data_IF_156179701271
#
_entry.id   IF_156179701271
#
_cell.length_a   1.000
_cell.length_b   1.000
_cell.length_c   1.000
_cell.angle_alpha   90.00
_cell.angle_beta   90.00
_cell.angle_gamma   90.00
#
_symmetry.space_group_name_H-M   'P 1'
#
loop_
_entity.id
_entity.type
_entity.pdbx_description
1 polymer ?
#
# COMPACT_ATOMS: atom_id res chain seq x y z
N UNK A 1 24.61 11.81 0.29
CA UNK A 1 23.65 10.91 0.65
C UNK A 1 22.96 11.14 -0.29
N UNK A 2 21.63 10.72 -1.04
CA UNK A 2 19.89 10.97 -2.01
C UNK A 2 19.06 10.09 -1.07
N UNK A 3 18.00 11.00 -1.92
CA UNK A 3 16.51 10.14 -0.67
C UNK A 3 16.07 10.07 -2.30
N UNK A 4 15.39 8.79 -2.25
CA UNK A 4 14.71 8.07 -3.20
C UNK A 4 13.46 8.12 -3.03
N UNK A 5 12.69 8.19 -3.98
CA UNK A 5 11.42 7.99 -3.81
C UNK A 5 10.81 6.98 -4.36
N UNK A 6 10.29 5.45 -4.21
CA UNK A 6 9.31 4.64 -4.56
C UNK A 6 8.06 5.01 -5.00
N UNK A 7 7.44 4.67 -6.26
CA UNK A 7 5.64 4.07 -6.09
C UNK A 7 5.31 2.61 -6.40
N UNK A 8 4.99 2.34 -5.57
CA UNK A 8 5.32 1.24 -5.18
C UNK A 8 4.20 0.56 -5.30
N UNK A 9 3.26 -0.92 -6.28
CA UNK A 9 2.16 -1.05 -6.39
C UNK A 9 2.93 -2.72 -5.56
N UNK A 10 1.45 -3.18 -4.88
CA UNK A 10 1.45 -4.84 -4.67
C UNK A 10 -0.23 -5.62 -4.78
N UNK A 11 0.07 -6.73 -4.95
CA UNK A 11 -0.70 -7.38 -4.39
C UNK A 11 -0.86 -8.07 -2.95
N UNK A 12 -1.26 -7.49 -1.82
CA UNK A 12 -1.09 -8.04 -0.68
C UNK A 12 -1.99 -9.20 -0.09
N UNK A 13 -2.66 -9.99 -1.07
CA UNK A 13 -3.36 -10.85 -0.95
C UNK A 13 -2.24 -12.10 0.14
N UNK A 14 -0.80 -12.41 -0.04
CA UNK A 14 0.26 -13.00 0.66
C UNK A 14 1.07 -12.20 1.70
N UNK A 15 0.46 -10.56 2.10
CA UNK A 15 1.23 -10.29 3.08
C UNK A 15 0.52 -9.85 4.36
N UNK A 16 0.74 -9.63 5.30
CA UNK A 16 0.24 -9.00 6.40
C UNK A 16 0.63 -7.90 6.50
N UNK A 17 0.14 -7.06 5.68
CA UNK A 17 -0.06 -5.96 5.40
C UNK A 17 1.52 -5.08 5.02
N UNK A 18 1.49 -3.61 5.26
CA UNK A 18 2.53 -2.97 4.42
C UNK A 18 3.68 -2.80 6.08
N UNK A 19 3.15 -2.99 7.04
CA UNK A 19 4.40 -2.69 7.98
C UNK A 19 5.36 -3.51 8.46
N UNK A 20 6.35 -4.06 8.86
CA UNK A 20 7.07 -5.34 9.17
C UNK A 20 6.48 -4.64 10.61
N UNK A 21 6.81 -6.88 11.04
CA UNK A 21 5.88 -7.39 12.36
C UNK A 21 5.89 -8.91 12.08
N UNK A 22 5.95 -8.97 13.90
CA UNK A 22 6.47 -10.14 14.11
C UNK A 22 5.36 -11.27 13.63
N UNK A 23 4.40 -11.01 13.22
CA UNK A 23 3.18 -12.10 12.55
C UNK A 23 3.74 -12.88 11.36
N UNK A 24 4.11 -12.19 10.52
CA UNK A 24 4.33 -12.59 9.05
C UNK A 24 4.85 -11.73 8.73
N UNK A 25 5.21 -12.40 6.83
CA UNK A 25 5.70 -11.50 5.96
C UNK A 25 4.75 -10.16 5.39
N UNK A 26 5.58 -8.47 5.78
CA UNK A 26 5.21 -7.70 5.27
C UNK A 26 5.70 -6.95 3.83
N UNK A 27 5.63 -5.84 3.07
CA UNK A 27 5.56 -5.62 2.09
C UNK A 27 6.88 -4.38 2.06
N UNK A 28 6.70 -3.98 3.04
CA UNK A 28 7.83 -3.12 3.93
C UNK A 28 8.97 -4.21 3.69
N UNK A 29 9.27 -5.24 4.49
CA UNK A 29 10.02 -6.64 4.96
C UNK A 29 10.92 -6.75 3.99
N UNK A 30 9.88 -6.68 2.69
CA UNK A 30 10.36 -7.74 1.10
C UNK A 30 11.06 -6.80 0.29
N UNK A 31 10.82 -5.16 0.61
CA UNK A 31 11.59 -4.02 -0.09
C UNK A 31 12.90 -3.58 0.99
N UNK A 32 12.75 -4.15 2.21
CA UNK A 32 14.11 -3.52 2.70
C UNK A 32 15.38 -4.80 2.74
N UNK A 33 15.00 -5.84 2.44
CA UNK A 33 15.18 -6.65 2.27
C UNK A 33 15.80 -6.77 0.22
N UNK A 34 15.35 -6.38 -0.06
CA UNK A 34 15.34 -6.42 -1.58
C UNK A 34 16.74 -5.31 -1.87
N UNK A 35 16.57 -4.15 -1.26
CA UNK A 35 16.89 -3.12 -0.78
C UNK A 35 18.80 -3.60 -0.52
N UNK A 36 18.55 -3.89 0.58
CA UNK A 36 19.88 -4.21 1.28
C UNK A 36 20.84 -5.45 0.47
N UNK A 37 20.09 -6.66 -0.21
CA UNK A 37 20.51 -6.90 -0.96
C UNK A 37 21.57 -6.44 -2.46
N UNK A 38 20.19 -5.82 -2.62
CA UNK A 38 20.85 -5.02 -3.65
C UNK A 38 22.13 -3.57 -3.89
N UNK A 39 21.87 -3.02 -2.25
CA UNK A 39 22.70 -2.16 -2.33
C UNK A 39 23.77 -3.09 -1.33
N UNK A 40 24.21 -3.63 -1.05
CA UNK A 40 25.40 -3.88 -0.14
C UNK A 40 25.30 -3.73 0.94
N UNK A 41 24.05 -2.87 1.47
CA UNK A 41 23.92 -2.28 3.10
C UNK A 41 22.75 -2.33 3.74
N UNK A 42 22.56 -2.56 4.82
CA UNK A 42 21.37 -2.29 5.40
C UNK A 42 20.17 -1.27 5.29
N UNK A 43 19.20 -1.49 4.31
CA UNK A 43 18.39 -0.20 4.06
C UNK A 43 16.98 -0.55 4.78
N UNK A 44 16.16 0.27 4.75
CA UNK A 44 14.99 0.74 5.24
C UNK A 44 14.24 1.57 4.66
N UNK A 45 13.11 1.21 4.25
CA UNK A 45 11.74 2.12 3.31
C UNK A 45 11.12 3.15 4.60
N UNK A 46 10.92 4.03 4.26
CA UNK A 46 9.88 4.88 5.18
C UNK A 46 8.35 4.49 4.52
N UNK A 47 7.49 4.06 4.39
CA UNK A 47 5.78 4.10 3.47
C UNK A 47 5.31 5.65 4.09
N UNK A 48 4.59 6.18 3.35
CA UNK A 48 3.40 7.11 3.32
C UNK A 48 2.48 6.55 3.79
N UNK A 49 1.51 5.20 3.47
CA UNK A 49 0.43 4.98 4.50
C UNK A 49 0.94 3.27 4.29
N UNK A 50 0.00 2.80 6.06
CA UNK A 50 0.27 1.32 6.46
C UNK A 50 -1.21 0.98 5.84
N UNK A 51 -1.21 -0.29 5.35
CA UNK A 51 -1.89 -0.92 4.91
C UNK A 51 -2.29 -2.12 5.67
N UNK A 52 -3.37 -2.80 5.98
CA UNK A 52 -3.67 -4.31 6.28
C UNK A 52 -3.26 -5.21 5.61
N UNK A 53 -3.73 -6.43 6.29
CA UNK A 53 -3.89 -7.39 5.68
C UNK A 53 -4.62 -7.96 4.69
N UNK A 54 -3.76 -8.44 3.73
CA UNK A 54 -4.34 -8.61 2.65
C UNK A 54 -4.86 -7.09 1.40
N UNK A 55 -4.86 -5.86 2.10
CA UNK A 55 -5.21 -5.09 1.22
C UNK A 55 -3.90 -4.67 0.23
N UNK A 56 -4.29 -4.89 -1.08
CA UNK A 56 -3.98 -4.18 -2.28
C UNK A 56 -3.41 -2.62 -2.71
N UNK A 57 -2.30 -2.35 -3.12
CA UNK A 57 -1.82 -0.76 -3.65
C UNK A 57 -1.67 -0.67 -4.58
N UNK A 58 -1.97 0.17 -5.73
CA UNK A 58 -1.39 0.72 -7.05
C UNK A 58 -0.40 1.93 -7.03
N UNK A 59 0.00 2.01 -5.87
CA UNK A 59 0.90 3.33 -5.54
C UNK A 59 1.15 4.05 -3.98
N UNK A 60 1.54 3.10 -3.49
CA UNK A 60 2.17 3.17 -2.41
C UNK A 60 3.16 3.83 -2.12
N UNK A 61 3.77 5.09 -1.72
CA UNK A 61 5.03 5.76 -1.50
C UNK A 61 5.78 5.26 -0.48
N UNK A 62 6.62 5.20 -0.84
CA UNK A 62 8.38 4.77 0.46
C UNK A 62 9.39 5.43 -0.22
N UNK A 63 10.41 5.92 0.61
CA UNK A 63 11.56 6.45 0.54
C UNK A 63 12.49 5.58 1.47
N UNK A 64 13.76 5.89 0.89
CA UNK A 64 15.21 5.24 1.27
C UNK A 64 15.89 6.42 1.24
N UNK A 65 17.16 6.27 2.02
CA UNK A 65 18.81 6.99 1.85
C UNK A 65 19.47 6.05 1.11
N UNK A 66 20.68 6.20 0.26
CA UNK A 66 21.68 6.23 -0.67
C UNK A 66 22.57 6.72 -0.58
N UNK A 67 23.78 6.27 -0.59
CA UNK A 67 25.06 6.84 -1.49
C UNK A 67 25.43 6.34 -2.93
N UNK A 68 24.32 5.18 -3.54
CA UNK A 68 24.82 4.39 -4.56
C UNK A 68 24.51 5.65 -5.61
N UNK A 69 26.16 5.24 -6.70
CA UNK A 69 26.20 6.64 -7.80
C UNK A 69 25.28 5.82 -9.09
N UNK A 70 23.89 5.11 -9.04
CA UNK A 70 23.10 4.58 -9.44
C UNK A 70 22.25 5.78 -9.63
N UNK A 71 21.89 6.60 -11.06
CA UNK A 71 20.36 7.77 -11.10
C UNK A 71 19.39 7.05 -10.27
N UNK A 72 18.58 8.02 -9.46
CA UNK A 72 17.12 7.53 -9.16
C UNK A 72 16.52 6.80 -10.05
N UNK A 73 16.08 7.23 -11.25
CA UNK A 73 15.02 6.92 -12.07
C UNK A 73 15.37 5.08 -12.50
N UNK A 74 16.97 4.91 -12.26
CA UNK A 74 17.31 3.17 -12.58
C UNK A 74 16.93 2.30 -11.31
N UNK A 75 16.13 2.85 -10.06
CA UNK A 75 15.92 1.90 -8.95
C UNK A 75 14.98 1.23 -9.33
N UNK A 76 13.88 1.68 -9.68
CA UNK A 76 12.42 0.88 -10.33
C UNK A 76 12.96 -0.06 -11.13
N UNK A 77 13.70 0.02 -12.43
CA UNK A 77 14.16 -1.43 -12.99
C UNK A 77 14.96 -2.19 -12.76
N UNK A 78 16.08 -1.87 -11.51
CA UNK A 78 17.02 -2.74 -11.17
C UNK A 78 16.17 -3.51 -10.04
N UNK A 79 15.47 -2.53 -9.02
CA UNK A 79 14.26 -3.57 -8.30
C UNK A 79 13.18 -4.75 -8.60
N UNK A 80 12.49 -4.23 -9.65
CA UNK A 80 11.93 -4.81 -10.14
C UNK A 80 12.36 -6.54 -11.12
N UNK A 81 13.85 -6.71 -11.06
CA UNK A 81 14.42 -7.69 -11.60
C UNK A 81 14.33 -8.84 -10.72
N UNK A 82 14.23 -8.29 -9.02
CA UNK A 82 14.49 -8.89 -7.86
C UNK A 82 13.62 -9.21 -7.15
N UNK A 83 12.50 -8.40 -7.45
CA UNK A 83 11.35 -8.49 -6.34
C UNK A 83 10.22 -9.12 -6.57
N UNK A 84 9.50 -10.19 -6.13
CA UNK A 84 8.65 -11.12 -6.59
C UNK A 84 7.21 -10.29 -7.40
N UNK A 85 6.84 -11.16 -8.07
CA UNK A 85 5.77 -11.04 -8.84
C UNK A 85 4.64 -9.91 -8.45
N UNK A 86 4.36 -10.31 -7.02
CA UNK A 86 3.00 -9.83 -6.37
C UNK A 86 3.49 -8.11 -5.99
N UNK A 87 4.90 -7.86 -6.16
CA UNK A 87 5.34 -6.12 -5.51
C UNK A 87 6.53 -5.81 -6.90
N UNK A 88 5.79 -4.66 -7.27
CA UNK A 88 6.34 -3.72 -8.37
C UNK A 88 6.31 -2.32 -8.29
N UNK A 89 7.88 -1.93 -8.41
CA UNK A 89 7.82 -0.60 -8.25
C UNK A 89 7.74 0.29 -9.78
N UNK A 90 6.13 1.31 -9.72
CA UNK A 90 6.05 1.63 -10.81
C UNK A 90 6.92 3.18 -11.08
N UNK A 91 7.60 3.98 -10.18
CA UNK A 91 8.09 4.60 -10.42
C UNK A 91 9.60 4.95 -9.79
N UNK A 92 10.49 5.28 -10.08
CA UNK A 92 11.70 5.74 -8.42
C UNK A 92 12.20 7.11 -9.01
N UNK A 93 12.55 8.00 -8.61
CA UNK A 93 13.15 9.80 -8.35
C UNK A 93 13.45 9.78 -7.09
N UNK A 94 14.82 11.13 -7.38
CA UNK A 94 15.12 11.53 -6.27
C UNK A 94 14.33 12.77 -5.62
N UNK A 95 14.22 12.72 -4.62
CA UNK A 95 13.60 13.52 -4.00
C UNK A 95 14.42 14.95 -2.72
N UNK A 96 14.19 16.17 -2.58
CA UNK A 96 14.79 16.56 -1.55
C UNK A 96 15.02 15.48 -0.11
N UNK A 97 16.17 16.15 0.63
CA UNK A 97 16.23 14.91 1.74
C UNK A 97 15.35 15.10 3.30
N UNK A 98 14.66 16.28 3.19
CA UNK A 98 13.92 16.26 3.62
C UNK A 98 12.26 16.08 3.79
N UNK A 99 12.64 15.10 2.16
CA UNK A 99 11.24 14.75 1.77
C UNK A 99 10.83 13.73 2.81
N UNK A 100 9.42 13.93 3.42
CA UNK A 100 9.27 12.64 4.04
C UNK A 100 7.75 12.25 3.86
N UNK A 101 7.55 11.28 3.55
CA UNK A 101 6.68 10.64 2.95
C UNK A 101 4.99 10.57 3.35
N UNK A 102 4.81 11.31 4.67
CA UNK A 102 3.46 11.09 5.81
C UNK A 102 3.43 12.65 5.84
N UNK A 103 4.26 13.41 5.62
CA UNK A 103 3.89 14.97 6.00
C UNK A 103 3.66 15.52 4.30
N UNK A 104 3.54 14.99 3.41
CA UNK A 104 2.95 15.76 2.38
C UNK A 104 1.57 15.59 2.28
N UNK A 105 1.26 16.75 1.64
CA UNK A 105 -0.24 16.78 1.27
C UNK A 105 -0.86 15.82 -0.05
N UNK A 106 -1.54 14.56 0.73
CA UNK A 106 -1.90 13.74 -0.43
C UNK A 106 -3.30 13.50 0.01
N UNK A 107 -3.80 13.31 -1.56
CA UNK A 107 -4.66 12.25 -1.80
C UNK A 107 -5.05 10.60 -1.64
N UNK A 108 -5.73 9.95 -0.80
CA UNK A 108 -5.68 8.57 -0.34
C UNK A 108 -6.98 8.50 -0.77
N UNK A 109 -7.02 7.52 -2.29
CA UNK A 109 -8.41 6.77 -2.36
C UNK A 109 -8.32 5.35 -1.96
N UNK A 110 -9.51 4.92 -1.66
CA UNK A 110 -9.89 3.83 -1.43
C UNK A 110 -10.98 3.02 -2.00
N UNK A 111 -10.50 1.79 -3.01
CA UNK A 111 -11.97 1.43 -3.60
C UNK A 111 -12.16 -0.59 -3.02
N UNK A 112 -13.58 -0.36 -2.73
CA UNK A 112 -13.57 -1.59 -2.09
C UNK A 112 -14.25 -2.14 -3.31
N UNK A 113 -14.03 -3.24 -3.50
CA UNK A 113 -15.06 -4.43 -4.65
C UNK A 113 -15.78 -4.88 -4.47
N UNK A 114 -17.64 -4.91 -4.20
CA UNK A 114 -18.23 -6.06 -4.18
C UNK A 114 -18.48 -6.39 -5.28
N UNK A 115 -18.59 -7.95 -5.14
CA UNK A 115 -19.03 -9.22 -6.22
C UNK A 115 -20.39 -9.22 -5.99
N UNK A 116 -21.43 -8.66 -6.47
CA UNK A 116 -22.86 -8.88 -5.85
C UNK A 116 -24.02 -9.89 -7.47
N UNK A 117 -23.60 -11.35 -7.28
CA UNK A 117 -24.33 -12.06 -8.13
C UNK A 117 -25.09 -13.30 -7.47
N UNK A 118 -25.47 -14.08 -8.27
CA UNK A 118 -25.94 -15.23 -7.55
C UNK A 118 -24.76 -16.29 -7.25
N UNK A 119 -23.90 -16.58 -7.83
CA UNK A 119 -22.38 -17.45 -7.36
C UNK A 119 -21.07 -16.64 -7.41
N UNK A 120 -20.59 -16.57 -6.55
CA UNK A 120 -19.21 -16.65 -7.06
C UNK A 120 -18.20 -16.81 -8.06
N UNK A 121 -17.28 -15.83 -8.47
CA UNK A 121 -16.56 -16.04 -9.72
C UNK A 121 -15.35 -15.82 -8.93
N UNK A 122 -14.62 -17.22 -9.66
CA UNK A 122 -13.27 -17.51 -8.51
C UNK A 122 -11.69 -16.90 -9.03
N UNK A 123 -12.05 -16.03 -10.57
CA UNK A 123 -11.00 -15.18 -11.30
C UNK A 123 -11.00 -13.91 -10.12
N UNK A 124 -12.61 -13.86 -9.78
CA UNK A 124 -12.54 -12.36 -8.93
C UNK A 124 -12.36 -12.52 -7.28
N UNK A 125 -11.77 -13.81 -6.43
CA UNK A 125 -11.93 -13.64 -5.54
C UNK A 125 -10.72 -13.17 -4.79
N UNK A 126 -10.02 -13.11 -5.68
CA UNK A 126 -8.67 -12.10 -4.69
C UNK A 126 -8.94 -10.49 -4.34
N UNK A 127 -10.61 -10.15 -5.24
CA UNK A 127 -9.93 -8.65 -5.92
C UNK A 127 -11.27 -8.25 -5.30
N UNK A 128 -12.45 -9.10 -4.77
CA UNK A 128 -13.91 -8.77 -4.88
C UNK A 128 -14.16 -9.44 -3.40
N UNK A 129 -14.97 -8.56 -2.27
CA UNK A 129 -15.75 -8.89 -1.43
C UNK A 129 -17.04 -9.54 -2.34
N UNK A 130 -17.04 -11.06 -2.61
CA UNK A 130 -18.52 -12.24 -2.96
C UNK A 130 -19.71 -11.52 -1.83
N UNK A 131 -20.87 -11.33 -2.63
CA UNK A 131 -22.09 -10.83 -1.68
C UNK A 131 -23.33 -11.20 -2.54
N UNK A 132 -24.03 -12.31 -1.93
CA UNK A 132 -25.30 -13.13 -2.66
C UNK A 132 -26.66 -12.41 -3.02
N UNK A 133 -27.19 -11.67 -1.45
CA UNK A 133 -27.75 -11.09 -1.60
C UNK A 133 -27.75 -9.86 -2.40
N UNK A 134 -29.41 -9.15 -3.03
CA UNK A 134 -29.50 -7.79 -3.85
C UNK A 134 -28.77 -6.56 -2.80
N UNK A 135 -28.15 -5.79 -3.74
CA UNK A 135 -27.57 -4.56 -2.86
C UNK A 135 -28.67 -3.69 -3.63
N UNK A 136 -29.23 -2.86 -2.70
CA UNK A 136 -29.97 -1.46 -3.81
C UNK A 136 -28.99 -0.44 -3.01
N UNK A 137 -28.61 -0.39 -4.70
CA UNK A 137 -27.50 0.64 -4.80
C UNK A 137 -27.53 2.22 -4.81
N UNK A 138 -28.78 2.44 -4.45
CA UNK A 138 -29.30 3.65 -4.66
C UNK A 138 -29.49 4.31 -3.60
N UNK A 139 -29.75 3.10 -2.68
CA UNK A 139 -29.72 3.58 -0.84
C UNK A 139 -29.02 3.32 -0.26
N UNK A 140 -27.64 2.69 -0.50
CA UNK A 140 -26.14 2.68 -1.09
C UNK A 140 -25.48 3.98 -1.02
N UNK A 141 -25.84 4.75 -2.05
CA UNK A 141 -25.20 6.05 -2.19
C UNK A 141 -26.50 6.76 -1.65
N UNK A 142 -27.48 7.11 -1.58
CA UNK A 142 -27.96 7.91 -0.21
C UNK A 142 -27.24 7.63 1.02
N UNK A 143 -27.01 6.67 1.38
CA UNK A 143 -26.25 6.57 3.16
C UNK A 143 -24.73 6.90 2.55
N UNK A 144 -24.04 6.49 1.63
CA UNK A 144 -22.76 7.51 1.31
C UNK A 144 -22.99 8.85 1.74
N UNK A 145 -23.80 8.92 0.79
CA UNK A 145 -23.60 11.04 1.13
C UNK A 145 -23.98 11.61 2.30
N UNK A 146 -24.07 10.72 3.53
CA UNK A 146 -24.23 11.25 4.91
C UNK A 146 -22.60 11.19 5.95
N UNK A 147 -21.67 10.40 4.66
CA UNK A 147 -20.20 10.02 5.25
C UNK A 147 -19.42 11.16 3.89
N UNK A 148 -19.65 12.55 3.68
CA UNK A 148 -19.37 13.56 3.15
C UNK A 148 -18.84 14.57 3.97
N UNK A 149 -17.67 15.07 4.01
CA UNK A 149 -17.26 16.24 5.07
C UNK A 149 -16.00 15.94 5.38
N UNK A 150 -15.91 16.61 6.53
CA UNK A 150 -14.96 16.78 7.49
C UNK A 150 -15.32 16.09 8.30
N UNK A 151 -14.93 14.56 9.12
CA UNK A 151 -14.67 13.78 9.89
C UNK A 151 -14.02 13.25 10.91
N UNK A 152 -14.20 13.35 11.88
CA UNK A 152 -13.20 13.24 13.11
C UNK A 152 -13.40 11.65 13.20
N UNK A 153 -12.30 10.80 13.30
CA UNK A 153 -11.91 9.76 13.06
C UNK A 153 -12.36 8.91 14.68
N UNK A 154 -12.21 9.79 15.80
CA UNK A 154 -13.40 9.33 16.94
C UNK A 154 -13.62 8.65 17.07
N UNK A 155 -14.96 9.24 16.33
CA UNK A 155 -16.55 8.89 16.17
C UNK A 155 -17.19 7.75 15.26
N UNK A 156 -15.94 7.07 14.61
CA UNK A 156 -16.27 6.09 13.19
C UNK A 156 -15.37 5.09 13.50
N UNK A 157 -15.39 4.31 14.93
CA UNK A 157 -14.87 3.02 15.11
C UNK A 157 -15.11 2.26 14.22
N UNK A 158 -15.31 1.76 13.25
CA UNK A 158 -15.07 0.38 12.80
C UNK A 158 -14.30 -0.39 13.84
N UNK A 159 -14.29 -2.17 14.44
CA UNK A 159 -13.97 -2.99 15.30
C UNK A 159 -12.70 -2.70 14.84
N UNK A 160 -12.04 -1.90 14.97
CA UNK A 160 -10.20 -1.68 14.79
C UNK A 160 -9.79 -1.76 16.04
N UNK A 161 -8.76 -2.48 16.39
CA UNK A 161 -8.16 -3.05 17.69
C UNK A 161 -7.44 -1.83 18.05
N UNK A 162 -6.86 -1.54 18.66
CA UNK A 162 -6.05 -0.09 19.64
C UNK A 162 -4.78 -0.35 19.13
N UNK A 163 -4.29 -1.69 18.16
CA UNK A 163 -3.06 -1.65 17.12
C UNK A 163 -3.11 -1.07 15.85
N UNK A 164 -4.47 -0.41 15.03
CA UNK A 164 -4.81 -0.22 14.21
C UNK A 164 -4.85 0.93 14.01
N UNK A 165 -4.23 1.73 15.27
CA UNK A 165 -4.92 3.32 14.90
C UNK A 165 -3.24 4.09 15.41
N UNK A 166 -1.93 3.34 14.70
CA UNK A 166 -0.95 4.42 15.16
C UNK A 166 -0.32 4.16 13.84
#
# INVERSE_FOLDING_TARGET
>A
MKRVKLTVAYDGTNYCGWQVQPNGLAVQEVLNRCLSEFLGTETEVIGASRTDAGVHALGNVAVFDTDARMPAEKFSYALNTRLPQDIRIQDSCQVPEDFHPRFQETIKTYEYKIYNRQFPDPTKRLYTYFYYYPLDVQKMRQGAGYLIGAVSYTHLRAHETSQDLV
#
